data_IF_307794812514
#
_entry.id   IF_307794812514
#
_cell.length_a   1.000
_cell.length_b   1.000
_cell.length_c   1.000
_cell.angle_alpha   90.00
_cell.angle_beta   90.00
_cell.angle_gamma   90.00
#
_symmetry.space_group_name_H-M   'P 1'
#
loop_
_entity.id
_entity.type
_entity.pdbx_description
1 polymer ?
#
# COMPACT_ATOMS: atom_id res chain seq x y z
N UNK A 1 1.35 -13.71 17.21
CA UNK A 1 0.73 -12.67 16.79
C UNK A 1 1.03 -11.01 17.37
N UNK A 2 0.98 -10.99 18.78
CA UNK A 2 1.29 -9.73 19.44
C UNK A 2 2.79 -9.42 18.85
N UNK A 3 3.45 -9.94 18.97
CA UNK A 3 4.57 -9.52 18.74
C UNK A 3 5.56 -8.61 17.62
N UNK A 4 4.82 -8.72 16.62
CA UNK A 4 4.88 -7.68 15.71
C UNK A 4 4.27 -6.22 15.72
N UNK A 5 2.87 -6.59 16.40
CA UNK A 5 2.43 -5.29 16.76
C UNK A 5 2.61 -4.64 17.94
N UNK A 6 3.39 -5.19 19.05
CA UNK A 6 4.27 -4.51 19.94
C UNK A 6 5.94 -4.33 19.26
N UNK A 7 6.29 -4.84 18.33
CA UNK A 7 7.34 -4.09 17.96
C UNK A 7 7.38 -2.88 17.36
N UNK A 8 6.17 -2.89 16.40
CA UNK A 8 6.09 -1.64 15.80
C UNK A 8 5.83 -0.40 16.72
N UNK A 9 4.87 -0.89 17.96
CA UNK A 9 4.14 -0.35 18.53
C UNK A 9 5.81 0.30 19.67
N UNK A 10 6.70 -0.77 19.95
CA UNK A 10 8.07 -0.07 20.23
C UNK A 10 8.51 0.72 19.25
N UNK A 11 8.65 0.34 18.70
CA UNK A 11 9.70 1.38 17.27
C UNK A 11 9.03 2.97 17.15
N UNK A 12 7.68 2.71 17.39
CA UNK A 12 6.67 4.07 17.01
C UNK A 12 6.53 4.88 17.89
N UNK A 13 6.45 4.49 19.36
CA UNK A 13 5.94 5.11 20.32
C UNK A 13 6.63 6.22 20.45
N UNK A 14 5.98 7.29 20.88
CA UNK A 14 6.65 8.81 20.89
C UNK A 14 7.57 8.49 22.03
N UNK A 15 8.93 8.89 22.10
CA UNK A 15 9.53 9.07 23.34
C UNK A 15 10.04 10.70 23.33
N UNK A 16 10.98 10.73 23.87
CA UNK A 16 11.45 12.14 24.04
C UNK A 16 12.70 11.97 23.02
N UNK A 17 12.97 11.37 22.30
CA UNK A 17 13.63 10.63 20.74
C UNK A 17 13.61 12.15 20.21
N UNK A 18 13.90 12.92 19.53
CA UNK A 18 14.21 14.18 18.81
C UNK A 18 14.04 13.27 17.01
N UNK A 19 14.06 12.02 16.96
CA UNK A 19 14.91 11.21 15.88
C UNK A 19 13.48 11.00 14.68
N UNK A 20 13.72 11.63 13.60
CA UNK A 20 12.65 11.38 12.56
C UNK A 20 13.34 10.48 11.87
N UNK A 21 12.24 9.24 11.56
CA UNK A 21 12.26 8.30 10.49
C UNK A 21 12.39 8.94 9.26
N UNK A 22 13.25 9.21 8.33
CA UNK A 22 13.18 9.37 6.91
C UNK A 22 12.35 8.88 5.96
N UNK A 23 12.58 7.43 6.38
CA UNK A 23 12.08 6.69 5.31
C UNK A 23 11.46 5.55 6.27
N UNK A 24 10.20 5.02 6.42
CA UNK A 24 9.29 3.69 6.72
C UNK A 24 9.21 2.49 5.49
N UNK A 25 9.76 1.40 5.55
CA UNK A 25 9.70 0.27 4.70
C UNK A 25 8.23 -0.36 5.35
N UNK A 26 7.52 -0.72 4.86
CA UNK A 26 6.41 -1.66 5.53
C UNK A 26 5.97 -2.86 4.46
N UNK A 27 6.42 -4.23 5.18
CA UNK A 27 6.15 -5.21 4.05
C UNK A 27 5.27 -6.38 5.23
N UNK A 28 4.08 -6.78 4.20
CA UNK A 28 3.18 -7.29 5.23
C UNK A 28 2.29 -7.88 4.47
N UNK A 29 1.63 -9.16 4.91
CA UNK A 29 -0.05 -9.09 3.85
C UNK A 29 -1.20 -9.00 4.68
N UNK A 30 -2.21 -8.36 4.00
CA UNK A 30 -3.42 -6.96 4.62
C UNK A 30 -3.82 -8.09 4.98
N UNK A 31 -4.27 -8.58 6.13
CA UNK A 31 -4.82 -9.49 7.34
C UNK A 31 -5.47 -8.26 8.00
N UNK A 32 -6.65 -9.29 8.61
CA UNK A 32 -7.28 -8.15 9.65
C UNK A 32 -6.94 -7.99 10.70
N UNK A 33 -6.29 -9.57 11.18
CA UNK A 33 -5.29 -9.25 12.72
C UNK A 33 -4.95 -8.41 13.38
N UNK A 34 -4.00 -8.26 12.19
CA UNK A 34 -2.62 -7.15 12.29
C UNK A 34 -2.84 -5.49 12.15
N UNK A 35 -3.15 -6.12 10.62
CA UNK A 35 -3.14 -4.84 9.91
C UNK A 35 -3.51 -3.44 9.80
N UNK A 36 -5.01 -3.31 10.99
CA UNK A 36 -5.58 -2.34 11.39
C UNK A 36 -4.78 -1.85 12.80
N UNK A 37 -4.01 -2.45 13.27
CA UNK A 37 -3.09 -2.03 14.28
C UNK A 37 -2.10 -1.09 14.11
N UNK A 38 -1.37 -2.04 13.21
CA UNK A 38 -0.01 -1.30 12.81
C UNK A 38 -0.78 -0.27 11.88
N UNK A 39 -1.72 -0.36 11.26
CA UNK A 39 -2.06 0.93 10.75
C UNK A 39 -2.15 2.04 11.11
N UNK A 40 -3.11 1.93 12.50
CA UNK A 40 -3.06 3.06 12.99
C UNK A 40 -2.05 3.88 14.00
N UNK A 41 -1.36 2.79 14.05
CA UNK A 41 0.43 3.32 14.83
C UNK A 41 1.33 3.99 13.80
N UNK A 42 1.09 3.78 12.98
CA UNK A 42 2.21 4.07 11.35
C UNK A 42 1.59 5.36 11.27
N UNK A 43 0.21 5.76 11.07
CA UNK A 43 -0.70 7.06 10.86
C UNK A 43 -0.40 7.73 12.02
N UNK A 44 -0.55 7.07 13.40
CA UNK A 44 0.18 8.46 14.38
C UNK A 44 1.27 8.71 14.27
N UNK A 45 2.36 8.26 13.55
CA UNK A 45 3.59 8.29 13.44
C UNK A 45 4.05 9.36 12.86
N UNK A 46 2.98 9.41 11.77
CA UNK A 46 3.17 10.44 10.73
C UNK A 46 2.44 11.40 11.01
N UNK A 47 1.19 11.56 12.09
CA UNK A 47 0.87 12.68 11.97
C UNK A 47 1.95 14.04 13.19
N UNK A 48 2.17 12.91 14.15
CA UNK A 48 2.88 13.30 15.09
C UNK A 48 4.74 14.02 14.11
N UNK A 49 4.60 13.69 12.97
CA UNK A 49 5.95 14.33 12.29
C UNK A 49 7.53 13.21 12.60
N UNK A 50 7.07 12.35 12.87
CA UNK A 50 7.86 10.99 13.46
C UNK A 50 8.49 10.81 12.02
N UNK A 51 7.54 9.98 11.49
CA UNK A 51 7.43 9.43 9.71
C UNK A 51 7.45 10.25 8.30
N UNK A 52 8.61 10.64 7.88
CA UNK A 52 8.65 11.41 6.52
C UNK A 52 7.63 10.67 4.77
N UNK A 53 8.38 9.74 4.55
CA UNK A 53 8.10 8.46 3.67
C UNK A 53 8.16 7.90 3.86
N UNK A 54 6.80 6.94 3.02
CA UNK A 54 6.50 5.84 3.25
C UNK A 54 6.45 4.57 2.07
N UNK A 55 7.06 3.66 2.19
CA UNK A 55 7.32 2.18 1.26
C UNK A 55 6.06 1.34 1.79
N UNK A 56 5.17 0.80 0.67
CA UNK A 56 4.62 -0.19 1.49
C UNK A 56 4.80 -1.19 0.04
N UNK A 57 4.54 -2.63 0.86
CA UNK A 57 4.68 -3.65 -0.12
C UNK A 57 3.69 -4.48 0.54
N UNK A 58 3.04 -5.04 -0.67
CA UNK A 58 1.72 -5.80 -0.05
C UNK A 58 1.14 -7.34 -1.22
N UNK A 59 1.02 -8.45 -0.61
CA UNK A 59 0.81 -9.34 -1.52
C UNK A 59 -0.42 -10.67 -0.62
N UNK A 60 -0.79 -11.30 -1.62
CA UNK A 60 -0.98 -12.83 -0.84
C UNK A 60 -0.29 -13.64 -0.40
N UNK A 61 -0.41 -14.51 0.82
CA UNK A 61 0.38 -15.34 1.44
C UNK A 61 0.35 -16.48 0.44
N UNK A 62 0.76 -17.05 -0.56
CA UNK A 62 0.63 -18.37 -1.08
C UNK A 62 2.16 -18.24 -2.01
N UNK A 63 2.12 -19.46 -2.73
CA UNK A 63 2.86 -19.54 -3.95
C UNK A 63 2.69 -18.85 -5.12
N UNK A 64 3.91 -18.65 -5.66
CA UNK A 64 3.46 -17.85 -7.00
C UNK A 64 2.97 -18.66 -7.92
N UNK A 65 1.63 -18.21 -8.51
CA UNK A 65 0.85 -18.97 -9.51
C UNK A 65 -0.60 -19.60 -8.74
N UNK A 66 -0.10 -19.74 -7.42
CA UNK A 66 -1.73 -20.41 -6.71
C UNK A 66 -2.25 -19.61 -6.03
N UNK A 67 -2.82 -18.28 -6.47
CA UNK A 67 -3.43 -17.32 -5.84
C UNK A 67 -4.71 -17.30 -6.76
N UNK A 68 -5.84 -17.49 -6.57
CA UNK A 68 -7.25 -17.45 -7.09
C UNK A 68 -7.58 -15.76 -7.37
N UNK A 69 -8.49 -15.52 -8.02
CA UNK A 69 -8.80 -14.22 -8.68
C UNK A 69 -9.93 -13.91 -7.37
N UNK A 70 -10.52 -14.41 -6.92
CA UNK A 70 -11.08 -14.02 -5.29
C UNK A 70 -10.06 -13.63 -4.62
N UNK A 71 -9.00 -14.15 -4.36
CA UNK A 71 -8.29 -13.74 -3.57
C UNK A 71 -7.52 -12.51 -3.64
N UNK A 72 -7.37 -12.59 -5.02
CA UNK A 72 -6.65 -10.92 -5.57
C UNK A 72 -7.77 -10.23 -5.36
N UNK A 73 -8.70 -10.44 -5.43
CA UNK A 73 -9.96 -9.26 -5.42
C UNK A 73 -9.98 -8.94 -4.43
N UNK A 74 -9.84 -9.35 -3.15
CA UNK A 74 -9.75 -9.38 -1.85
C UNK A 74 -8.58 -8.53 -1.28
N UNK A 75 -7.63 -9.27 -2.07
CA UNK A 75 -6.58 -8.23 -1.50
C UNK A 75 -6.57 -6.97 -2.41
N UNK A 76 -7.24 -6.63 -3.05
CA UNK A 76 -7.09 -4.95 -3.93
C UNK A 76 -7.90 -4.37 -2.87
N UNK A 77 -9.07 -5.01 -2.54
CA UNK A 77 -10.06 -4.34 -1.43
C UNK A 77 -9.57 -4.18 -0.40
N UNK A 78 -8.57 -5.03 0.30
CA UNK A 78 -8.07 -5.01 1.55
C UNK A 78 -6.76 -3.68 1.59
N UNK A 79 -6.10 -3.69 0.60
CA UNK A 79 -5.90 -2.37 -0.15
C UNK A 79 -5.85 -1.40 -0.15
N UNK A 80 -7.09 -0.92 -1.01
CA UNK A 80 -8.06 0.44 -0.69
C UNK A 80 -8.59 0.46 0.53
N UNK A 81 -9.38 -0.33 1.50
CA UNK A 81 -9.47 -0.28 2.87
C UNK A 81 -8.73 0.22 3.87
N UNK A 82 -7.39 -0.33 4.00
CA UNK A 82 -6.12 -0.13 4.60
C UNK A 82 -5.75 1.50 4.30
N UNK A 83 -5.47 1.78 3.11
CA UNK A 83 -5.52 3.07 2.74
C UNK A 83 -6.26 4.05 2.82
N UNK A 84 -7.61 3.82 2.59
CA UNK A 84 -8.71 4.91 2.96
C UNK A 84 -8.78 5.12 4.65
N UNK A 85 -8.55 3.96 5.50
CA UNK A 85 -8.71 3.94 6.81
C UNK A 85 -7.47 4.67 6.99
N UNK A 86 -6.51 5.15 6.40
CA UNK A 86 -5.28 5.48 7.03
C UNK A 86 -4.70 6.32 6.56
N UNK A 87 -5.48 8.02 6.55
CA UNK A 87 -4.67 8.57 5.36
C UNK A 87 -3.65 9.38 5.51
N UNK A 88 -2.81 9.68 6.61
CA UNK A 88 -1.83 10.03 6.63
C UNK A 88 -0.74 8.95 5.97
N UNK A 89 -0.81 8.13 6.36
CA UNK A 89 -0.14 7.07 4.83
C UNK A 89 0.24 7.05 3.76
N UNK A 90 -1.38 7.71 3.51
CA UNK A 90 -1.61 7.64 1.72
C UNK A 90 -0.94 8.72 1.30
N UNK A 91 -0.85 9.85 2.13
CA UNK A 91 -0.25 11.20 1.92
C UNK A 91 0.81 11.22 2.26
N UNK A 92 1.72 10.04 2.29
CA UNK A 92 3.31 10.29 2.88
C UNK A 92 3.74 8.71 2.04
N UNK A 93 2.82 8.09 1.20
CA UNK A 93 3.07 6.72 0.23
C UNK A 93 4.28 7.42 -0.81
N UNK A 94 5.22 7.23 -1.11
CA UNK A 94 6.14 7.36 -1.64
C UNK A 94 6.19 6.20 -3.26
N UNK A 95 6.12 4.70 -2.39
CA UNK A 95 6.49 4.05 -3.14
C UNK A 95 5.38 2.62 -3.28
N UNK A 96 4.97 1.92 -3.78
CA UNK A 96 3.64 1.08 -4.13
C UNK A 96 4.19 -0.06 -4.36
N UNK A 97 4.64 -1.52 -3.95
CA UNK A 97 5.08 -2.73 -4.49
C UNK A 97 4.12 -3.31 -4.16
N UNK A 98 3.20 -3.81 -5.29
CA UNK A 98 2.19 -5.12 -4.98
C UNK A 98 1.87 -5.87 -6.14
N UNK A 99 1.66 -7.13 -5.04
CA UNK A 99 1.64 -8.68 -5.78
C UNK A 99 0.36 -9.11 -5.02
N UNK A 100 -0.14 -9.68 -6.89
CA UNK A 100 -1.46 -10.12 -6.67
C UNK A 100 -2.74 -9.70 -6.26
N UNK A 101 -3.19 -8.82 -7.53
CA UNK A 101 -4.18 -7.49 -6.67
C UNK A 101 -4.81 -7.83 -8.11
N UNK A 102 -6.47 -7.86 -8.20
CA UNK A 102 -7.50 -7.17 -9.29
C UNK A 102 -8.54 -6.43 -8.63
N UNK A 103 -7.93 -5.21 -9.05
CA UNK A 103 -8.67 -4.03 -8.79
C UNK A 103 -10.36 -3.81 -9.41
N UNK A 104 -11.36 -2.94 -9.38
CA UNK A 104 -12.15 -2.39 -10.12
C UNK A 104 -11.13 -1.27 -10.80
N UNK A 105 -11.35 -1.38 -12.35
CA UNK A 105 -11.10 0.08 -12.61
C UNK A 105 -10.46 1.36 -12.09
N UNK A 106 -12.14 1.71 -11.67
CA UNK A 106 -12.19 2.98 -10.92
C UNK A 106 -11.08 3.23 -9.63
N UNK A 107 -11.29 1.88 -8.57
CA UNK A 107 -10.34 1.76 -7.59
C UNK A 107 -8.97 1.96 -7.98
N UNK A 108 -7.94 1.20 -8.80
CA UNK A 108 -6.79 1.52 -8.98
C UNK A 108 -6.56 2.98 -9.62
N UNK A 109 -7.56 3.65 -10.32
CA UNK A 109 -6.87 4.90 -10.71
C UNK A 109 -7.33 5.29 -9.82
N UNK A 110 -8.31 5.77 -9.00
CA UNK A 110 -8.37 6.52 -7.53
C UNK A 110 -7.58 6.26 -6.45
N UNK A 111 -7.06 5.01 -6.38
CA UNK A 111 -5.91 4.78 -5.58
C UNK A 111 -4.57 5.62 -5.81
N UNK A 112 -4.33 5.60 -6.94
CA UNK A 112 -2.89 6.17 -7.50
C UNK A 112 -3.11 7.64 -8.20
N UNK A 113 -3.91 8.13 -8.45
CA UNK A 113 -4.28 9.36 -8.49
C UNK A 113 -4.75 10.36 -7.84
N UNK A 114 -5.78 10.01 -7.07
CA UNK A 114 -6.75 10.71 -6.35
C UNK A 114 -6.00 10.27 -4.34
N UNK A 115 -5.89 9.27 -4.12
CA UNK A 115 -5.35 8.55 -2.79
C UNK A 115 -4.12 8.69 -2.58
N UNK A 116 -2.74 8.24 -3.02
CA UNK A 116 -1.50 8.70 -2.92
C UNK A 116 -0.84 9.91 -3.76
N UNK A 117 -1.32 10.77 -3.05
CA UNK A 117 -0.86 12.29 -4.02
C UNK A 117 1.01 12.31 -3.88
N UNK A 118 1.45 11.53 -3.12
CA UNK A 118 2.95 11.63 -2.75
C UNK A 118 3.38 10.26 -3.55
N UNK A 119 2.60 9.18 -4.32
CA UNK A 119 3.07 8.33 -4.81
C UNK A 119 4.60 8.61 -6.00
N UNK A 120 5.06 7.67 -6.34
CA UNK A 120 6.09 8.53 -7.29
C UNK A 120 6.76 7.22 -7.96
N UNK A 121 6.48 5.48 -7.30
CA UNK A 121 7.23 4.27 -8.04
C UNK A 121 6.16 3.53 -7.48
N UNK A 122 4.92 3.25 -8.12
CA UNK A 122 3.69 2.01 -8.14
C UNK A 122 5.09 0.90 -9.31
N UNK A 123 4.74 -0.24 -8.67
CA UNK A 123 5.52 -1.57 -9.04
C UNK A 123 4.19 -2.43 -8.91
N UNK A 124 3.69 -2.79 -10.03
CA UNK A 124 2.65 -4.07 -10.17
C UNK A 124 3.22 -5.33 -10.63
N UNK A 125 2.81 -6.06 -9.92
CA UNK A 125 2.82 -7.79 -10.69
C UNK A 125 1.64 -8.40 -9.90
N UNK A 126 1.46 -9.44 -11.75
CA UNK A 126 0.69 -9.65 -11.43
C UNK A 126 -0.79 -9.08 -10.83
N UNK A 127 -0.94 -8.17 -10.94
CA UNK A 127 -2.11 -6.72 -11.01
C UNK A 127 -3.15 -6.65 -12.22
N UNK A 128 -3.90 -6.21 -12.13
CA UNK A 128 -5.07 -6.35 -13.19
C UNK A 128 -6.42 -5.21 -13.00
N UNK A 129 -7.05 -4.98 -13.73
CA UNK A 129 -8.62 -4.06 -13.52
C UNK A 129 -9.65 -4.82 -14.06
N UNK A 130 -9.16 -6.54 -14.27
CA UNK A 130 -9.90 -7.68 -15.32
C UNK A 130 -8.84 -7.76 -16.09
N UNK A 131 -9.80 -9.24 -16.80
CA UNK A 131 -9.13 -9.50 -17.75
C UNK A 131 -9.31 -9.00 -19.42
N UNK A 132 -8.17 -8.56 -20.00
CA UNK A 132 -7.92 -7.23 -21.06
C UNK A 132 -8.88 -5.88 -20.69
N UNK A 133 -8.86 -5.52 -19.66
CA UNK A 133 -9.03 -4.05 -19.38
C UNK A 133 -8.26 -3.26 -19.45
N UNK A 134 -8.41 -1.92 -20.35
CA UNK A 134 -7.50 -0.97 -20.78
C UNK A 134 -7.14 -0.40 -19.20
N UNK A 135 -6.17 -0.36 -18.59
CA UNK A 135 -5.33 0.69 -17.80
C UNK A 135 -4.91 1.77 -18.04
N UNK A 136 -6.05 2.83 -17.55
CA UNK A 136 -5.60 4.27 -17.77
C UNK A 136 -5.38 5.15 -16.75
N UNK A 137 -4.66 5.56 -16.31
CA UNK A 137 -4.25 6.99 -15.69
C UNK A 137 -4.07 8.21 -16.01
N UNK A 138 -5.02 9.07 -15.37
CA UNK A 138 -5.28 10.04 -15.61
C UNK A 138 -4.89 10.84 -14.31
N UNK A 139 -3.78 11.33 -14.20
CA UNK A 139 -2.93 12.09 -12.69
C UNK A 139 -2.45 12.90 -12.74
N UNK A 140 -3.09 14.37 -12.99
CA UNK A 140 -2.37 14.90 -13.51
C UNK A 140 -1.54 15.71 -12.38
N UNK A 141 -1.81 15.48 -11.43
CA UNK A 141 -1.45 16.41 -10.54
C UNK A 141 -0.68 15.51 -9.37
N UNK A 142 -0.06 13.84 -9.67
CA UNK A 142 0.28 13.19 -9.26
C UNK A 142 2.52 13.51 -9.33
N UNK A 143 2.92 12.96 -8.71
CA UNK A 143 4.05 12.81 -8.62
C UNK A 143 4.67 11.61 -9.13
N UNK A 144 4.11 10.97 -9.81
CA UNK A 144 4.18 9.71 -10.27
C UNK A 144 5.82 9.73 -11.34
N UNK A 145 6.53 9.01 -11.12
CA UNK A 145 7.89 9.38 -11.99
C UNK A 145 8.86 7.96 -12.53
N UNK A 146 7.89 7.23 -12.38
CA UNK A 146 8.08 5.65 -12.68
C UNK A 146 6.52 4.76 -12.51
N UNK A 147 6.92 3.56 -13.80
CA UNK A 147 5.47 2.94 -13.51
C UNK A 147 6.24 1.41 -13.90
N UNK A 148 5.75 0.61 -13.34
CA UNK A 148 6.49 -0.55 -13.55
C UNK A 148 5.41 -1.88 -12.92
N UNK A 149 5.10 -2.40 -14.58
CA UNK A 149 4.56 -3.59 -14.82
C UNK A 149 5.30 -4.54 -14.80
N UNK A 150 4.88 -5.87 -14.35
CA UNK A 150 5.31 -7.52 -14.37
C UNK A 150 3.73 -8.03 -14.62
N UNK A 151 3.83 -9.52 -15.51
CA UNK A 151 2.43 -10.44 -15.36
C UNK A 151 1.59 -9.67 -15.36
N UNK A 152 1.26 -8.08 -15.67
CA UNK A 152 -0.16 -7.92 -15.72
C UNK A 152 -0.81 -8.30 -17.23
N UNK A 153 -2.24 -8.42 -17.07
CA UNK A 153 -3.04 -8.75 -18.22
C UNK A 153 -3.69 -7.45 -18.63
N UNK A 154 -2.89 -6.38 -18.98
CA UNK A 154 -4.00 -4.98 -19.31
C UNK A 154 -3.64 -5.50 -21.15
N UNK A 155 -5.10 -4.59 -21.87
CA UNK A 155 -5.06 -4.66 -23.27
C UNK A 155 -4.30 -3.19 -23.68
#
# INVERSE_FOLDING_TARGET
>A
MSSLTEAVRSMLVPTHRTTIITRLRISFFLTKSYSSEIGHLVNEAVENGMVKDIELTSGVERIPGDVSDEEMVKHANGVNSFLGNHPNISCCLTRLLLYNATFAESDLHNLIANICTELRYPYLYQCDTGFDSIFKIDAPNSKLSVLEFAHCSFA
#
